data_IF_718230421881
#
_entry.id   IF_718230421881
#
_cell.length_a   1.000
_cell.length_b   1.000
_cell.length_c   1.000
_cell.angle_alpha   90.00
_cell.angle_beta   90.00
_cell.angle_gamma   90.00
#
_symmetry.space_group_name_H-M   'P 1'
#
loop_
_entity.id
_entity.type
_entity.pdbx_description
1 polymer ?
#
# COMPACT_ATOMS: atom_id res chain seq x y z
N UNK A 1 8.83 0.68 -16.58
CA UNK A 1 9.46 -0.84 -16.77
C UNK A 1 10.30 -1.11 -15.49
N UNK A 2 10.94 -0.45 -14.70
CA UNK A 2 11.21 -0.53 -13.09
C UNK A 2 10.36 -1.31 -12.23
N UNK A 3 9.40 -0.46 -12.33
CA UNK A 3 8.41 -0.37 -10.89
C UNK A 3 7.47 -1.81 -11.31
N UNK A 4 7.01 -2.36 -12.33
CA UNK A 4 6.70 -3.68 -12.50
C UNK A 4 7.31 -4.97 -12.03
N UNK A 5 8.64 -5.06 -11.88
CA UNK A 5 9.82 -6.18 -11.81
C UNK A 5 9.42 -5.65 -10.83
N UNK A 6 9.73 -4.75 -9.96
CA UNK A 6 9.82 -4.19 -8.68
C UNK A 6 8.36 -4.74 -7.69
N UNK A 7 7.19 -4.61 -8.03
CA UNK A 7 5.74 -4.95 -7.38
C UNK A 7 5.86 -6.61 -8.05
N UNK A 8 6.12 -7.46 -8.85
CA UNK A 8 6.63 -8.47 -9.04
C UNK A 8 7.40 -9.21 -7.98
N UNK A 9 8.34 -8.62 -7.79
CA UNK A 9 9.46 -8.96 -6.67
C UNK A 9 8.61 -9.07 -4.90
N UNK A 10 8.46 -7.63 -5.17
CA UNK A 10 7.71 -7.38 -3.46
C UNK A 10 6.33 -8.51 -3.32
N UNK A 11 5.74 -8.89 -4.41
CA UNK A 11 4.35 -9.73 -4.61
C UNK A 11 5.18 -10.89 -4.54
N UNK A 12 6.10 -11.26 -4.58
CA UNK A 12 6.81 -12.99 -4.38
C UNK A 12 7.12 -13.14 -2.81
N UNK A 13 7.80 -12.06 -2.73
CA UNK A 13 8.27 -11.91 -1.50
C UNK A 13 7.45 -11.69 0.04
N UNK A 14 6.60 -11.03 -0.02
CA UNK A 14 5.32 -11.19 0.59
C UNK A 14 4.66 -12.01 0.97
N UNK A 15 3.90 -12.59 -0.24
CA UNK A 15 3.56 -13.92 -0.77
C UNK A 15 4.21 -15.10 0.32
N UNK A 16 5.32 -15.20 0.08
CA UNK A 16 6.23 -16.00 0.49
C UNK A 16 6.60 -16.22 2.54
N UNK A 17 6.63 -15.05 2.75
CA UNK A 17 6.54 -14.47 4.08
C UNK A 17 4.89 -14.85 4.73
N UNK A 18 4.08 -14.64 4.36
CA UNK A 18 2.54 -14.96 4.62
C UNK A 18 2.52 -16.25 4.67
N UNK A 19 2.99 -17.36 3.81
CA UNK A 19 3.12 -18.55 3.67
C UNK A 19 3.70 -19.27 4.87
N UNK A 20 4.90 -18.71 4.75
CA UNK A 20 5.79 -19.02 6.37
C UNK A 20 5.25 -19.18 7.22
N UNK A 21 4.29 -18.14 7.66
CA UNK A 21 3.71 -18.06 8.92
C UNK A 21 1.97 -18.43 8.75
N UNK A 22 1.82 -19.46 8.25
CA UNK A 22 0.61 -19.73 8.08
C UNK A 22 -0.76 -18.44 7.92
N UNK A 23 -0.73 -18.00 7.25
CA UNK A 23 -1.47 -16.88 7.45
C UNK A 23 -2.41 -16.71 5.73
N UNK A 24 -3.89 -17.35 6.23
CA UNK A 24 -4.28 -17.56 4.69
C UNK A 24 -4.75 -15.40 4.68
N UNK A 25 -4.47 -15.21 2.84
CA UNK A 25 -4.43 -14.53 2.35
C UNK A 25 -5.36 -14.59 0.87
N UNK A 26 -5.63 -12.93 0.14
CA UNK A 26 -5.23 -12.56 -1.29
C UNK A 26 -4.60 -11.70 -1.13
N UNK A 27 -3.88 -11.74 -2.75
CA UNK A 27 -3.02 -10.91 -2.57
C UNK A 27 -3.18 -10.10 -4.00
N UNK A 28 -2.93 -8.38 -3.96
CA UNK A 28 -3.09 -7.81 -5.12
C UNK A 28 -2.13 -6.71 -5.07
N UNK A 29 -1.72 -6.60 -6.15
CA UNK A 29 -0.70 -5.58 -6.25
C UNK A 29 -0.96 -4.68 -7.13
N UNK A 30 -0.15 -3.67 -7.29
CA UNK A 30 -0.38 -2.41 -8.79
C UNK A 30 0.81 -1.38 -8.29
N UNK A 31 1.66 -1.53 -9.74
CA UNK A 31 2.29 -0.25 -9.88
C UNK A 31 1.63 1.04 -10.78
N UNK A 32 1.89 2.08 -9.65
CA UNK A 32 0.66 3.72 -10.10
C UNK A 32 0.66 3.82 -12.05
N UNK A 33 0.27 3.91 -12.68
CA UNK A 33 0.21 4.45 -13.80
C UNK A 33 0.64 5.70 -14.10
N UNK A 34 1.38 6.03 -15.41
CA UNK A 34 2.01 6.83 -15.33
C UNK A 34 1.08 8.62 -15.49
N UNK A 35 -0.04 8.30 -15.92
CA UNK A 35 -0.94 9.19 -16.27
C UNK A 35 -1.86 9.34 -14.60
N UNK A 36 -2.03 8.26 -13.93
CA UNK A 36 -2.96 8.69 -12.60
C UNK A 36 -1.11 9.11 -11.59
N UNK A 37 -0.40 8.84 -11.96
CA UNK A 37 0.66 9.57 -11.32
C UNK A 37 0.82 11.05 -11.50
N UNK A 38 0.48 11.40 -12.54
CA UNK A 38 0.83 13.19 -13.36
C UNK A 38 -0.51 13.48 -12.79
N UNK A 39 -1.72 12.96 -12.56
CA UNK A 39 -2.81 13.94 -12.04
C UNK A 39 -2.77 13.73 -10.75
N UNK A 40 -2.29 13.29 -9.64
CA UNK A 40 -1.69 13.22 -8.70
C UNK A 40 -0.68 14.03 -8.36
N UNK A 41 0.26 14.49 -8.89
CA UNK A 41 1.35 15.73 -8.90
C UNK A 41 0.67 16.55 -9.44
N UNK A 42 -0.15 17.03 -10.37
CA UNK A 42 -1.03 17.98 -10.57
C UNK A 42 -1.81 18.54 -9.62
N UNK A 43 -1.97 17.56 -9.48
CA UNK A 43 -3.48 18.42 -7.57
C UNK A 43 -2.63 18.15 -6.37
N UNK A 44 -1.42 18.37 -6.13
CA UNK A 44 -0.87 18.67 -5.10
C UNK A 44 0.46 19.49 -5.65
N UNK A 45 0.55 20.64 -6.71
CA UNK A 45 1.76 21.04 -7.27
C UNK A 45 1.39 22.82 -5.98
N UNK A 46 0.66 22.99 -5.51
CA UNK A 46 0.54 23.82 -4.65
C UNK A 46 0.79 23.57 -3.15
N UNK A 47 1.06 22.26 -2.80
CA UNK A 47 1.45 21.97 -1.90
C UNK A 47 2.90 21.68 -1.45
N UNK A 48 3.71 21.79 -2.62
CA UNK A 48 5.52 21.26 -2.21
C UNK A 48 6.17 22.69 -2.74
N UNK A 49 7.36 22.91 -2.05
CA UNK A 49 7.94 24.01 -2.87
C UNK A 49 8.74 23.80 -4.51
N UNK A 50 8.63 22.52 -4.59
CA UNK A 50 9.08 22.18 -5.93
C UNK A 50 8.61 20.98 -6.61
N UNK A 51 9.11 20.48 -7.41
CA UNK A 51 8.58 19.01 -7.97
C UNK A 51 9.93 17.72 -7.81
N UNK A 52 10.61 18.14 -7.60
CA UNK A 52 11.66 16.81 -6.74
C UNK A 52 10.96 16.88 -5.12
N UNK A 53 10.72 17.76 -4.06
CA UNK A 53 9.81 17.28 -2.76
C UNK A 53 8.28 16.58 -3.20
N UNK A 54 7.60 17.30 -4.30
CA UNK A 54 6.20 16.17 -4.41
C UNK A 54 6.14 15.06 -5.37
N UNK A 55 7.12 14.88 -6.09
CA UNK A 55 7.53 13.89 -6.43
C UNK A 55 7.83 12.63 -4.83
N UNK A 56 9.00 13.09 -4.47
CA UNK A 56 9.39 12.65 -2.92
C UNK A 56 8.23 12.33 -2.31
N UNK A 57 7.28 12.97 -2.19
CA UNK A 57 6.38 13.01 -1.50
C UNK A 57 4.82 11.52 -1.76
N UNK A 58 5.31 10.93 -2.71
CA UNK A 58 4.46 9.78 -3.31
C UNK A 58 4.80 8.81 -2.72
N UNK A 59 4.05 8.29 -1.64
CA UNK A 59 4.27 7.17 -0.78
C UNK A 59 3.67 5.69 -1.28
N UNK A 60 2.51 5.95 -2.67
CA UNK A 60 1.75 5.17 -3.25
C UNK A 60 2.53 4.91 -4.52
N UNK A 61 3.83 4.63 -4.86
CA UNK A 61 4.25 4.25 -6.33
C UNK A 61 4.03 3.11 -6.57
N UNK A 62 4.04 2.23 -6.03
CA UNK A 62 3.49 0.46 -5.34
C UNK A 62 2.41 0.60 -4.37
N UNK A 63 1.07 0.32 -5.24
CA UNK A 63 -0.19 -0.29 -4.17
C UNK A 63 -0.30 -1.40 -3.94
N UNK A 64 -0.17 -2.33 -2.60
CA UNK A 64 -0.49 -3.34 -2.73
C UNK A 64 -1.59 -3.56 -1.28
N UNK A 65 -2.63 -4.71 -1.50
CA UNK A 65 -3.27 -5.46 -0.80
C UNK A 65 -3.27 -6.68 -0.59
N UNK A 66 -3.66 -6.82 0.60
CA UNK A 66 -3.33 -8.08 1.69
C UNK A 66 -4.73 -8.24 2.16
N UNK A 67 -5.49 -8.72 1.93
CA UNK A 67 -7.04 -9.25 2.37
C UNK A 67 -7.24 -10.51 2.93
N UNK A 68 -7.09 -9.95 4.23
CA UNK A 68 -7.31 -11.43 5.47
C UNK A 68 -8.38 -11.72 6.11
N UNK A 69 -8.80 -13.12 5.59
CA UNK A 69 -10.18 -13.52 6.11
C UNK A 69 -10.39 -13.01 7.30
N UNK A 70 -9.18 -13.65 8.22
CA UNK A 70 -9.24 -13.32 9.93
C UNK A 70 -8.41 -11.85 11.04
N UNK A 71 -8.48 -11.17 9.28
CA UNK A 71 -8.26 -9.91 9.72
C UNK A 71 -7.41 -9.20 11.60
N UNK A 72 -8.79 -9.72 12.24
CA UNK A 72 -8.83 -9.21 13.68
C UNK A 72 -7.27 -10.08 14.19
N UNK A 73 -7.25 -11.50 14.04
CA UNK A 73 -6.14 -12.02 14.76
C UNK A 73 -4.57 -12.04 13.80
N UNK A 74 -4.66 -11.70 12.41
CA UNK A 74 -3.62 -12.11 11.83
C UNK A 74 -3.14 -10.64 11.42
N UNK A 75 -3.41 -9.76 11.57
CA UNK A 75 -3.07 -8.33 11.89
C UNK A 75 -1.73 -7.79 12.55
N UNK A 76 -1.95 -8.39 13.82
CA UNK A 76 -0.43 -8.68 14.34
C UNK A 76 0.45 -9.26 13.69
N UNK A 77 0.55 -10.75 13.70
CA UNK A 77 1.64 -10.92 12.40
C UNK A 77 1.77 -10.77 10.97
N UNK A 78 0.70 -9.83 10.63
CA UNK A 78 1.32 -8.96 9.31
C UNK A 78 1.87 -7.87 9.54
N UNK A 79 2.03 -7.08 10.88
CA UNK A 79 2.38 -6.11 11.27
C UNK A 79 3.80 -6.54 11.54
N UNK A 80 4.15 -7.33 11.95
CA UNK A 80 5.90 -8.33 12.72
C UNK A 80 6.13 -8.31 11.15
N UNK A 81 5.44 -8.91 10.33
CA UNK A 81 6.37 -9.56 9.13
C UNK A 81 6.46 -8.04 8.09
N UNK A 82 5.98 -7.38 8.35
CA UNK A 82 6.30 -5.52 7.76
C UNK A 82 7.24 -5.03 8.15
N UNK A 83 6.80 -4.61 9.05
CA UNK A 83 8.44 -4.11 9.90
C UNK A 83 9.50 -5.14 10.05
N UNK A 84 10.02 -6.13 10.12
CA UNK A 84 11.25 -7.08 9.93
C UNK A 84 11.49 -7.08 8.34
N UNK A 85 10.65 -6.86 7.67
CA UNK A 85 10.78 -7.53 5.74
C UNK A 85 11.23 -6.21 4.97
N UNK A 86 10.38 -4.90 5.67
CA UNK A 86 10.71 -3.97 5.24
C UNK A 86 11.26 -2.17 5.94
N UNK A 87 11.86 -1.38 5.18
CA UNK A 87 12.06 -0.29 5.80
C UNK A 87 10.89 0.52 6.48
N UNK A 88 10.60 0.13 6.97
CA UNK A 88 9.52 1.05 7.98
C UNK A 88 9.25 2.61 7.98
N UNK A 89 8.66 2.70 7.59
CA UNK A 89 8.31 4.69 7.38
C UNK A 89 7.18 4.85 8.00
N UNK A 90 6.28 3.87 8.24
CA UNK A 90 4.94 4.63 9.52
C UNK A 90 3.48 3.90 8.86
N UNK A 91 2.28 4.31 9.75
CA UNK A 91 1.43 3.64 9.34
C UNK A 91 0.28 4.51 9.29
N UNK A 92 -1.05 4.00 9.01
CA UNK A 92 -2.24 4.97 8.76
C UNK A 92 -3.03 4.19 9.23
N UNK A 93 -4.73 4.68 9.91
CA UNK A 93 -5.56 3.45 10.04
C UNK A 93 -6.57 4.54 9.33
N UNK A 94 -7.07 4.17 8.14
CA UNK A 94 -8.64 4.83 7.83
C UNK A 94 -9.63 4.28 8.97
N UNK A 95 -10.63 4.62 8.96
CA UNK A 95 -11.40 6.15 8.53
C UNK A 95 -9.74 6.73 9.85
N UNK A 96 -9.29 7.59 9.55
CA UNK A 96 -8.73 8.46 10.45
C UNK A 96 -9.81 9.15 11.22
N UNK A 97 -9.47 8.93 12.81
CA UNK A 97 -10.24 9.34 13.92
C UNK A 97 -11.14 10.64 13.28
N UNK A 98 -12.79 10.60 13.34
CA UNK A 98 -13.84 11.78 12.79
C UNK A 98 -14.28 11.51 11.19
N UNK A 99 -13.65 10.53 10.55
CA UNK A 99 -14.03 10.33 9.06
C UNK A 99 -15.68 9.47 9.17
N UNK A 100 -16.34 9.90 8.44
CA UNK A 100 -17.86 9.03 8.23
C UNK A 100 -17.84 8.15 7.63
N UNK A 101 -16.56 7.11 6.89
CA UNK A 101 -16.93 6.56 5.91
C UNK A 101 -16.72 5.21 6.55
N UNK A 102 -17.68 3.69 6.27
CA UNK A 102 -17.73 2.43 7.15
C UNK A 102 -16.39 1.74 6.17
N UNK A 103 -14.65 2.29 5.56
CA UNK A 103 -14.35 2.20 5.25
C UNK A 103 -12.87 1.71 6.46
N UNK A 104 -12.73 0.95 7.22
CA UNK A 104 -11.47 0.56 8.11
C UNK A 104 -10.68 0.07 6.90
N UNK A 105 -9.39 0.58 7.23
CA UNK A 105 -8.10 0.11 6.47
C UNK A 105 -6.72 0.20 7.55
N UNK A 106 -5.57 -0.81 7.08
CA UNK A 106 -4.29 -0.93 8.16
C UNK A 106 -3.64 -0.09 6.85
N UNK A 107 -3.36 0.92 6.90
CA UNK A 107 -1.76 1.19 5.84
C UNK A 107 -0.79 1.56 6.12
N UNK A 108 0.06 0.53 5.90
CA UNK A 108 1.63 0.82 5.71
C UNK A 108 2.56 1.16 4.89
N UNK A 109 2.87 2.19 5.15
CA UNK A 109 4.20 3.17 4.48
C UNK A 109 5.57 2.19 4.48
N UNK A 110 6.02 2.00 3.66
CA UNK A 110 7.26 1.36 3.46
C UNK A 110 8.48 1.23 2.56
N UNK A 111 9.62 1.12 2.67
CA UNK A 111 10.52 0.92 1.32
C UNK A 111 11.44 -0.09 1.45
N UNK A 112 11.81 -0.57 0.42
CA UNK A 112 13.11 -2.10 0.06
C UNK A 112 13.59 -1.67 0.71
N UNK A 113 14.83 -3.34 1.49
CA UNK A 113 15.87 -2.66 2.21
C UNK A 113 16.88 -2.36 1.21
N UNK A 114 16.92 -2.55 0.42
CA UNK A 114 17.98 -3.47 -0.66
C UNK A 114 18.10 -2.96 -1.92
N UNK A 115 17.29 -1.45 -2.12
CA UNK A 115 17.09 -1.13 -3.63
C UNK A 115 17.84 0.25 -3.63
N UNK A 116 19.48 -0.02 -3.91
CA UNK A 116 20.23 1.44 -4.46
C UNK A 116 19.37 2.67 -3.85
N UNK A 117 19.71 3.46 -4.06
CA UNK A 117 19.58 5.03 -3.67
C UNK A 117 18.28 5.73 -3.81
N UNK A 118 17.41 5.22 -4.48
CA UNK A 118 15.78 5.56 -4.61
C UNK A 118 15.54 4.83 -3.81
N UNK A 119 14.74 5.24 -2.54
CA UNK A 119 13.61 4.95 -1.82
C UNK A 119 12.29 4.98 -2.42
N UNK A 120 12.42 3.43 -3.31
CA UNK A 120 10.89 3.04 -4.04
C UNK A 120 9.71 3.09 -2.40
N UNK A 121 8.78 4.16 -2.44
CA UNK A 121 7.78 4.03 -1.40
C UNK A 121 6.74 3.24 -1.94
N UNK A 122 6.34 2.27 -0.53
CA UNK A 122 5.22 1.45 -1.10
C UNK A 122 4.34 1.11 -0.01
N UNK A 123 2.55 1.41 -0.58
CA UNK A 123 1.65 1.41 0.26
C UNK A 123 1.13 0.00 0.20
N UNK A 124 1.02 -0.60 2.07
CA UNK A 124 0.54 -2.01 1.86
C UNK A 124 -0.43 -1.74 2.98
N UNK A 125 -1.90 -2.04 2.28
CA UNK A 125 -2.93 -1.94 2.85
C UNK A 125 -3.47 -3.29 2.77
N UNK A 126 -3.94 -3.57 4.55
CA UNK A 126 -4.70 -4.89 5.29
C UNK A 126 -5.90 -4.79 5.58
N UNK A 127 -6.91 -5.85 4.56
CA UNK A 127 -8.12 -5.54 5.40
C UNK A 127 -8.73 -6.70 5.32
N UNK A 128 -9.84 -6.82 5.38
CA UNK A 128 -10.88 -7.60 5.92
C UNK A 128 -11.26 -7.97 4.39
N UNK A 129 -12.53 -9.36 3.66
CA UNK A 129 -12.62 -9.05 2.40
C UNK A 129 -13.97 -8.44 2.54
N UNK A 130 -14.58 -7.71 3.29
CA UNK A 130 -15.86 -7.03 3.60
C UNK A 130 -14.97 -5.48 2.70
N UNK A 131 -14.05 -5.30 3.72
CA UNK A 131 -12.85 -3.73 3.43
C UNK A 131 -12.43 -3.70 1.74
N UNK A 132 -12.17 -4.93 1.59
CA UNK A 132 -11.88 -4.97 0.57
C UNK A 132 -13.18 -4.96 -1.06
N UNK A 133 -14.13 -5.22 -0.71
CA UNK A 133 -15.19 -5.24 -1.09
C UNK A 133 -16.04 -3.91 -1.74
N UNK A 134 -15.86 -2.97 -0.40
CA UNK A 134 -16.38 -1.99 -0.10
C UNK A 134 -15.25 -0.82 -0.73
N UNK A 135 -14.11 -0.98 -0.84
CA UNK A 135 -13.34 -0.28 -1.30
C UNK A 135 -13.19 -0.34 -2.80
N UNK A 136 -13.11 -1.49 -3.38
CA UNK A 136 -13.61 -1.77 -4.69
C UNK A 136 -14.94 -0.95 -5.56
N UNK A 137 -16.20 -1.02 -4.59
CA UNK A 137 -16.76 -0.55 -4.91
C UNK A 137 -16.72 1.32 -4.98
N UNK A 138 -16.56 1.65 -3.93
CA UNK A 138 -16.20 3.14 -3.36
C UNK A 138 -15.37 3.54 -4.77
N UNK A 139 -14.17 3.32 -4.48
CA UNK A 139 -13.15 3.77 -5.82
C UNK A 139 -13.18 3.41 -7.33
N UNK A 140 -13.53 1.77 -7.27
CA UNK A 140 -12.80 1.28 -8.40
C UNK A 140 -14.36 1.15 -9.25
N UNK A 141 -15.36 1.48 -9.01
CA UNK A 141 -16.90 1.54 -9.79
C UNK A 141 -17.73 2.91 -9.25
N UNK A 142 -17.22 4.01 -8.27
CA UNK A 142 -18.16 4.79 -8.26
C UNK A 142 -17.16 6.04 -8.99
N UNK A 143 -15.79 5.99 -8.28
CA UNK A 143 -14.48 7.36 -8.44
C UNK A 143 -13.76 6.83 -9.83
N UNK A 144 -13.72 6.06 -10.34
CA UNK A 144 -12.75 5.94 -11.88
C UNK A 144 -13.83 5.53 -12.78
#
# INVERSE_FOLDING_TARGET
>A
MQYLKLEQEIGFRVKQKLKENNVEYLWQSRAKDPHSLETKLRGRKHKYSNDQANCAAIKDLIGCRIVLPRLTSDIPTVKALIQSYFNFLGEKSHPEQGSTGGYVGFHFYVAMKQHGSQDVRIEIQVMSPSQYNYAFYDHDVLYK
#
